data_IF_154895162863
#
_entry.id   IF_154895162863
#
_cell.length_a   1.000
_cell.length_b   1.000
_cell.length_c   1.000
_cell.angle_alpha   90.00
_cell.angle_beta   90.00
_cell.angle_gamma   90.00
#
_symmetry.space_group_name_H-M   'P 1'
#
loop_
_entity.id
_entity.type
_entity.pdbx_description
1 polymer ?
#
# COMPACT_ATOMS: atom_id res chain seq x y z
N UNK A 1 34.74 -25.68 15.10
CA UNK A 1 34.65 -25.37 16.20
C UNK A 1 33.09 -25.73 16.18
N UNK A 2 32.31 -26.65 17.34
CA UNK A 2 31.28 -26.80 17.59
C UNK A 2 30.60 -25.35 18.76
N UNK A 3 30.23 -24.31 17.89
CA UNK A 3 29.42 -23.40 19.61
C UNK A 3 27.94 -24.33 19.26
N UNK A 4 27.61 -24.65 20.44
CA UNK A 4 26.43 -25.28 21.28
C UNK A 4 25.44 -24.14 21.97
N UNK A 5 24.55 -23.11 21.67
CA UNK A 5 24.21 -22.59 21.86
C UNK A 5 22.47 -22.66 22.50
N UNK A 6 22.16 -23.27 23.66
CA UNK A 6 21.18 -23.40 24.32
C UNK A 6 20.68 -22.15 25.00
N UNK A 7 19.37 -22.07 24.74
CA UNK A 7 18.50 -21.05 25.19
C UNK A 7 17.35 -20.99 25.48
N UNK A 8 16.93 -21.09 26.63
CA UNK A 8 15.43 -21.38 27.04
C UNK A 8 14.75 -20.03 27.85
N UNK A 9 13.84 -19.80 27.25
CA UNK A 9 12.84 -18.52 27.95
C UNK A 9 11.30 -19.21 27.42
N UNK A 10 10.81 -19.73 28.13
CA UNK A 10 9.29 -18.87 28.98
C UNK A 10 8.82 -18.06 28.81
N UNK A 11 7.65 -18.06 28.26
CA UNK A 11 6.36 -18.07 28.96
C UNK A 11 5.35 -16.56 29.32
N UNK A 12 4.39 -16.51 28.48
CA UNK A 12 3.46 -15.96 29.45
C UNK A 12 2.64 -16.03 28.24
N UNK A 13 1.05 -16.41 27.98
CA UNK A 13 -0.37 -16.15 27.69
C UNK A 13 -1.24 -14.48 28.28
N UNK A 14 -1.73 -13.96 27.32
CA UNK A 14 -2.73 -12.87 27.97
C UNK A 14 -3.40 -12.74 26.67
N UNK A 15 -4.83 -13.63 27.12
CA UNK A 15 -5.72 -13.12 25.56
C UNK A 15 -6.99 -12.12 26.40
N UNK A 16 -7.23 -11.10 25.99
CA UNK A 16 -8.46 -10.44 26.19
C UNK A 16 -9.77 -10.75 25.06
N UNK A 17 -10.50 -10.84 25.41
CA UNK A 17 -12.07 -11.33 24.67
C UNK A 17 -12.86 -9.81 24.87
N UNK A 18 -12.90 -9.23 23.57
CA UNK A 18 -14.14 -8.22 23.84
C UNK A 18 -15.11 -8.18 22.55
N UNK A 19 -16.39 -8.76 22.49
CA UNK A 19 -17.26 -8.67 21.65
C UNK A 19 -18.42 -7.72 22.33
N UNK A 20 -19.23 -6.62 21.76
CA UNK A 20 -20.56 -7.03 20.78
C UNK A 20 -21.13 -5.57 20.67
N UNK A 21 -22.30 -5.42 19.85
CA UNK A 21 -22.03 -4.88 19.28
C UNK A 21 -23.70 -3.80 19.46
N UNK A 22 -23.80 -2.59 18.34
CA UNK A 22 -25.37 -2.79 17.65
C UNK A 22 -25.11 -1.54 16.70
N UNK A 23 -26.07 -1.66 15.39
CA UNK A 23 -26.32 -0.68 14.88
C UNK A 23 -27.29 0.02 15.09
N UNK A 24 -27.58 1.33 14.15
CA UNK A 24 -28.46 1.60 13.35
C UNK A 24 -28.78 3.19 12.95
N UNK A 25 -28.74 3.66 11.84
CA UNK A 25 -29.67 4.76 11.42
C UNK A 25 -29.75 4.67 10.00
N UNK A 26 -31.56 4.44 9.94
CA UNK A 26 -32.49 5.30 8.99
C UNK A 26 -31.80 5.38 7.85
N UNK A 27 -32.77 4.88 6.84
CA UNK A 27 -33.41 4.96 5.62
C UNK A 27 -34.09 6.00 5.50
N UNK A 28 -34.08 7.51 4.57
CA UNK A 28 -34.76 8.31 4.14
C UNK A 28 -35.09 8.11 2.63
N UNK A 29 -36.15 8.54 1.97
CA UNK A 29 -36.85 8.18 0.80
C UNK A 29 -37.46 9.57 0.06
N UNK A 30 -36.63 8.96 -1.11
CA UNK A 30 -36.65 10.26 -1.85
C UNK A 30 -37.98 11.12 -2.35
N UNK A 31 -38.25 12.11 -3.03
CA UNK A 31 -38.74 12.18 -4.50
C UNK A 31 -38.07 12.69 -5.45
N UNK A 32 -38.91 12.77 -6.66
CA UNK A 32 -38.58 13.51 -8.11
C UNK A 32 -38.84 14.73 -8.28
N UNK A 33 -38.22 15.42 -9.33
CA UNK A 33 -38.46 16.72 -9.87
C UNK A 33 -37.69 16.92 -11.66
N UNK A 34 -38.12 16.29 -12.42
CA UNK A 34 -38.37 16.68 -13.66
C UNK A 34 -37.22 17.90 -14.31
N UNK A 35 -36.62 17.47 -15.54
CA UNK A 35 -36.32 18.51 -16.71
C UNK A 35 -35.90 19.62 -16.80
N UNK A 36 -34.53 19.35 -17.63
CA UNK A 36 -34.14 20.24 -19.04
C UNK A 36 -32.74 20.87 -18.90
N UNK A 37 -32.06 20.73 -19.25
CA UNK A 37 -31.20 21.79 -20.30
C UNK A 37 -29.84 20.80 -21.00
N UNK A 38 -30.20 21.08 -22.10
CA UNK A 38 -29.41 20.86 -23.03
C UNK A 38 -28.15 21.41 -23.08
N UNK A 39 -27.12 20.62 -23.70
CA UNK A 39 -25.56 21.27 -24.21
C UNK A 39 -24.85 21.91 -23.68
N UNK A 40 -23.51 21.43 -22.69
CA UNK A 40 -22.55 22.10 -23.49
C UNK A 40 -21.19 21.27 -23.54
N UNK A 41 -19.99 21.05 -23.76
CA UNK A 41 -19.07 20.80 -23.72
C UNK A 41 -18.41 20.78 -22.15
N UNK A 42 -17.75 20.09 -21.34
CA UNK A 42 -17.37 19.83 -20.17
C UNK A 42 -16.49 18.47 -20.48
N UNK A 43 -15.00 18.79 -20.59
CA UNK A 43 -13.98 18.01 -20.17
C UNK A 43 -14.18 16.84 -19.12
N UNK A 44 -14.61 16.00 -19.24
CA UNK A 44 -15.01 14.45 -17.97
C UNK A 44 -13.96 14.97 -17.62
N UNK A 45 -14.27 14.90 -16.09
CA UNK A 45 -13.05 15.70 -15.13
C UNK A 45 -11.44 14.62 -14.80
N UNK A 46 -10.55 15.27 -14.67
CA UNK A 46 -9.83 14.74 -13.40
C UNK A 46 -10.61 14.14 -12.75
N UNK A 47 -11.59 12.98 -12.35
CA UNK A 47 -11.28 12.17 -11.30
C UNK A 47 -10.22 12.29 -10.24
N UNK A 48 -10.27 12.92 -9.57
CA UNK A 48 -9.14 12.60 -8.66
C UNK A 48 -9.83 11.44 -7.76
N UNK A 49 -9.58 10.14 -7.79
CA UNK A 49 -10.51 9.49 -7.21
C UNK A 49 -10.41 9.26 -6.14
N UNK A 50 -11.36 9.86 -4.94
CA UNK A 50 -10.82 9.12 -3.39
C UNK A 50 -9.78 8.02 -3.39
N UNK A 51 -8.52 8.40 -3.13
CA UNK A 51 -7.28 7.10 -2.94
C UNK A 51 -8.01 6.27 -2.88
N UNK A 52 -8.15 5.02 -3.25
CA UNK A 52 -8.62 3.77 -3.32
C UNK A 52 -8.20 2.68 -1.67
N UNK A 53 -8.54 3.24 -0.64
CA UNK A 53 -8.23 2.97 1.06
C UNK A 53 -8.04 1.45 0.45
N UNK A 54 -6.99 0.72 0.68
CA UNK A 54 -6.81 -0.89 0.94
C UNK A 54 -7.73 -1.17 2.28
N UNK A 55 -7.67 -2.72 2.35
CA UNK A 55 -8.00 -3.65 3.46
C UNK A 55 -6.73 -3.58 4.59
N UNK A 56 -5.85 -2.88 4.48
CA UNK A 56 -4.81 -2.88 6.01
C UNK A 56 -4.95 -1.30 6.05
N UNK A 57 -5.67 -0.09 5.35
CA UNK A 57 -5.89 1.53 5.62
C UNK A 57 -4.23 1.70 4.82
N UNK A 58 -3.61 1.64 3.76
CA UNK A 58 -2.90 1.72 2.84
C UNK A 58 -3.63 2.22 1.58
N UNK A 59 -2.54 2.50 0.69
CA UNK A 59 -2.57 3.16 -0.62
C UNK A 59 -3.08 2.03 -1.96
N UNK A 60 -4.05 1.53 -2.48
CA UNK A 60 -4.36 0.61 -3.10
C UNK A 60 -3.21 0.87 -4.34
N UNK A 61 -2.33 -0.08 -5.00
CA UNK A 61 -1.57 0.18 -6.38
C UNK A 61 -1.85 -1.07 -7.93
N UNK A 62 -2.32 -0.14 -8.39
CA UNK A 62 -2.80 -1.03 -9.75
C UNK A 62 -1.38 -1.72 -10.41
N UNK A 63 -1.14 -2.80 -10.06
CA UNK A 63 0.39 -3.56 -10.77
C UNK A 63 0.08 -4.28 -12.61
N UNK A 64 1.14 -3.65 -13.05
CA UNK A 64 1.08 -4.07 -14.48
C UNK A 64 2.37 -5.43 -14.55
N UNK A 65 1.81 -6.23 -15.77
CA UNK A 65 0.90 -5.81 -16.52
C UNK A 65 -0.67 -6.98 -16.40
N UNK A 66 -0.94 -7.32 -15.09
CA UNK A 66 -1.83 -8.64 -14.95
C UNK A 66 -2.72 -7.36 -13.89
N UNK A 67 -2.67 -6.52 -13.82
CA UNK A 67 -3.71 -5.09 -12.81
C UNK A 67 -4.28 -6.04 -11.94
N UNK A 68 -3.59 -6.96 -11.02
CA UNK A 68 -3.51 -7.48 -9.75
C UNK A 68 -3.39 -6.23 -8.82
N UNK A 69 -3.66 -6.44 -7.51
CA UNK A 69 -3.78 -5.25 -6.70
C UNK A 69 -2.36 -5.51 -5.66
N UNK A 70 -1.79 -4.68 -5.36
CA UNK A 70 -0.72 -4.48 -4.29
C UNK A 70 -1.22 -3.59 -3.52
N UNK A 71 -1.19 -3.39 -2.07
CA UNK A 71 -1.64 -2.22 -1.09
C UNK A 71 -0.03 -1.99 -0.40
N UNK A 72 0.42 -0.71 -0.33
CA UNK A 72 1.13 -0.23 0.45
C UNK A 72 1.10 0.77 1.38
N UNK A 73 1.47 1.04 2.69
CA UNK A 73 1.13 1.72 3.97
C UNK A 73 2.36 2.13 4.23
N UNK A 74 2.52 2.99 5.23
CA UNK A 74 3.82 3.83 5.56
C UNK A 74 3.68 4.18 7.22
N UNK A 75 4.47 3.97 7.93
CA UNK A 75 4.80 4.94 9.48
C UNK A 75 6.04 5.78 9.17
N UNK A 76 5.65 7.39 9.05
CA UNK A 76 6.73 7.99 8.92
C UNK A 76 7.51 7.63 10.21
N UNK A 77 7.02 7.97 11.07
CA UNK A 77 7.69 7.89 12.50
C UNK A 77 8.67 7.16 12.90
N UNK A 78 8.07 6.09 12.45
CA UNK A 78 8.92 4.81 12.37
C UNK A 78 9.75 4.71 11.46
N UNK A 79 9.92 5.44 10.06
CA UNK A 79 10.44 5.01 8.73
C UNK A 79 9.95 3.67 8.06
N UNK A 80 8.61 3.42 8.34
CA UNK A 80 8.42 2.20 7.90
C UNK A 80 7.88 2.28 6.68
N UNK A 81 7.77 1.52 5.50
CA UNK A 81 6.83 1.04 4.66
C UNK A 81 6.71 -0.57 5.04
N UNK A 82 4.90 -0.79 4.20
CA UNK A 82 5.02 -2.13 4.48
C UNK A 82 4.10 -2.27 3.38
N UNK A 83 4.51 -3.49 2.47
CA UNK A 83 3.49 -3.79 1.60
C UNK A 83 2.81 -5.04 1.77
N UNK A 84 1.74 -5.27 1.18
CA UNK A 84 0.84 -6.32 1.34
C UNK A 84 0.23 -7.07 -0.38
N UNK A 85 0.36 -7.97 0.17
CA UNK A 85 0.40 -8.55 -1.84
C UNK A 85 -0.96 -9.85 -1.36
N UNK A 86 -2.17 -9.27 -1.19
CA UNK A 86 -3.06 -10.37 -0.65
C UNK A 86 -3.94 -10.86 -1.98
N UNK A 87 -3.80 -10.45 -3.28
CA UNK A 87 -3.89 -10.75 -4.81
C UNK A 87 -3.10 -12.46 -4.78
N UNK A 88 -1.82 -12.28 -4.45
CA UNK A 88 -0.50 -13.28 -4.66
C UNK A 88 -0.43 -14.24 -3.80
N UNK A 89 0.07 -15.38 -4.62
CA UNK A 89 0.77 -16.72 -3.48
C UNK A 89 2.09 -16.11 -2.79
N UNK A 90 2.01 -15.83 -1.76
CA UNK A 90 3.00 -15.75 -1.27
C UNK A 90 4.03 -16.99 -1.53
N UNK A 91 3.91 -17.71 -1.18
CA UNK A 91 4.68 -19.14 -2.11
C UNK A 91 5.67 -18.76 -3.06
N UNK A 92 5.23 -18.36 -3.92
CA UNK A 92 5.65 -18.18 -5.62
C UNK A 92 6.72 -16.84 -5.55
N UNK A 93 5.95 -15.77 -4.29
CA UNK A 93 7.20 -14.55 -4.68
C UNK A 93 8.69 -14.55 -4.34
N UNK A 94 9.38 -14.21 -5.25
CA UNK A 94 10.89 -14.58 -4.97
C UNK A 94 11.59 -12.97 -4.61
N UNK A 95 11.01 -11.97 -4.59
CA UNK A 95 11.45 -10.84 -4.08
C UNK A 95 10.18 -9.43 -4.33
N UNK A 96 10.36 -8.67 -3.27
CA UNK A 96 9.60 -7.35 -3.74
C UNK A 96 10.52 -6.62 -3.17
N UNK A 97 10.83 -5.18 -3.87
CA UNK A 97 11.23 -4.35 -3.49
C UNK A 97 10.87 -3.00 -3.85
N UNK A 98 11.36 -1.82 -3.68
CA UNK A 98 11.06 -0.42 -4.93
C UNK A 98 12.30 -0.17 -4.81
N UNK A 99 11.85 0.54 -5.82
CA UNK A 99 13.28 1.10 -6.98
C UNK A 99 13.05 2.67 -7.23
N UNK A 100 13.60 3.79 -6.81
CA UNK A 100 13.34 5.15 -6.64
C UNK A 100 14.63 5.77 -7.87
N UNK A 101 14.41 6.24 -8.97
CA UNK A 101 14.95 7.01 -9.82
C UNK A 101 15.56 8.47 -9.76
N UNK A 102 16.14 8.73 -9.59
CA UNK A 102 16.63 10.62 -9.42
C UNK A 102 17.57 10.77 -10.39
N UNK A 103 17.21 11.31 -11.71
CA UNK A 103 17.97 11.71 -13.19
C UNK A 103 18.42 10.55 -13.41
N UNK A 104 19.49 10.11 -13.53
CA UNK A 104 20.21 8.95 -13.95
C UNK A 104 20.60 8.07 -13.47
N UNK A 105 20.21 7.87 -11.87
CA UNK A 105 20.50 7.22 -10.85
C UNK A 105 19.52 6.32 -10.37
N UNK A 106 19.46 4.84 -10.19
CA UNK A 106 18.21 4.30 -9.49
C UNK A 106 19.19 3.85 -8.11
N UNK A 107 18.08 3.59 -7.53
CA UNK A 107 18.70 3.58 -6.09
C UNK A 107 17.16 1.91 -5.52
N UNK A 108 17.62 0.84 -4.79
CA UNK A 108 16.80 -0.50 -4.74
C UNK A 108 16.71 -0.50 -3.26
N UNK A 109 15.40 -0.74 -2.86
CA UNK A 109 15.23 -0.69 -1.44
C UNK A 109 14.54 -2.54 -1.50
N UNK A 110 15.30 -3.33 -1.08
CA UNK A 110 14.67 -4.30 -1.27
C UNK A 110 14.04 -4.95 0.31
N UNK A 111 12.48 -4.92 0.49
CA UNK A 111 11.62 -5.60 1.55
C UNK A 111 12.05 -7.02 1.99
N UNK A 112 11.69 -7.10 3.05
CA UNK A 112 12.12 -8.35 3.77
C UNK A 112 10.27 -8.73 4.21
N UNK A 113 9.62 -9.85 3.40
CA UNK A 113 8.51 -10.63 4.25
C UNK A 113 8.74 -10.92 5.91
N UNK A 114 7.97 -10.69 6.26
CA UNK A 114 7.70 -10.55 7.93
C UNK A 114 6.00 -11.14 8.48
N UNK A 115 5.51 -11.27 9.24
CA UNK A 115 4.12 -11.50 9.54
C UNK A 115 3.04 -10.98 9.09
N UNK A 116 3.57 -9.58 9.21
CA UNK A 116 2.57 -7.99 8.69
C UNK A 116 2.72 -7.89 7.50
N UNK A 117 3.65 -8.57 6.31
CA UNK A 117 3.35 -7.92 5.00
C UNK A 117 4.91 -7.91 4.53
N UNK A 118 5.34 -7.70 3.54
CA UNK A 118 6.72 -7.27 2.94
C UNK A 118 6.99 -5.81 3.83
N UNK A 119 7.79 -5.74 4.40
CA UNK A 119 8.77 -4.61 4.98
C UNK A 119 9.90 -4.16 4.86
N UNK A 120 10.21 -2.35 5.01
CA UNK A 120 11.58 -1.97 4.45
C UNK A 120 11.48 -0.36 5.93
N UNK A 121 12.73 -1.26 6.23
CA UNK A 121 12.63 0.62 6.99
C UNK A 121 13.65 1.31 6.58
N UNK A 122 13.61 2.42 5.73
CA UNK A 122 14.56 3.12 5.25
C UNK A 122 13.96 5.11 5.29
N UNK A 123 14.16 5.76 5.97
CA UNK A 123 14.32 7.33 5.71
C UNK A 123 14.37 7.55 4.39
N UNK A 124 15.70 7.45 4.06
CA UNK A 124 15.73 7.66 2.23
C UNK A 124 14.60 7.27 1.33
N UNK A 125 13.94 6.10 1.67
CA UNK A 125 12.85 5.31 0.53
C UNK A 125 11.64 6.44 0.65
N UNK A 126 11.07 6.55 2.19
CA UNK A 126 10.33 8.11 2.51
C UNK A 126 10.28 9.65 1.93
N UNK A 127 11.87 9.78 2.19
CA UNK A 127 12.18 10.87 1.30
C UNK A 127 11.58 10.84 0.13
N UNK A 128 12.64 9.64 -0.85
CA UNK A 128 12.23 9.70 -2.19
C UNK A 128 10.95 9.33 -2.38
N UNK A 129 9.81 9.06 -1.96
CA UNK A 129 8.43 8.98 -2.21
C UNK A 129 7.96 10.45 -2.34
N UNK A 130 8.48 11.02 -1.46
CA UNK A 130 7.87 12.85 -1.05
C UNK A 130 8.69 14.01 -1.82
N UNK A 131 9.52 12.96 -2.48
CA UNK A 131 10.05 14.35 -3.32
C UNK A 131 9.17 14.61 -4.76
N UNK A 132 8.17 14.12 -5.09
CA UNK A 132 7.22 14.07 -6.00
C UNK A 132 7.38 13.73 -7.23
N UNK A 133 7.98 14.94 -8.59
CA UNK A 133 8.79 14.70 -9.73
C UNK A 133 9.64 14.80 -10.02
N UNK A 134 10.61 14.95 -8.54
CA UNK A 134 12.07 14.78 -8.52
C UNK A 134 12.77 13.22 -8.37
N UNK A 135 11.82 12.46 -7.91
CA UNK A 135 11.45 11.09 -7.99
C UNK A 135 10.71 9.94 -8.72
N UNK A 136 11.07 9.23 -9.27
CA UNK A 136 10.41 8.43 -10.19
C UNK A 136 10.30 7.24 -8.94
N UNK A 137 9.29 6.65 -7.84
CA UNK A 137 9.52 5.52 -7.29
C UNK A 137 8.09 4.73 -8.13
N UNK A 138 8.91 3.13 -7.79
CA UNK A 138 7.71 2.25 -8.84
C UNK A 138 8.43 0.90 -7.34
N UNK A 139 7.18 0.61 -6.79
CA UNK A 139 7.48 -1.10 -6.47
C UNK A 139 7.32 -2.04 -7.45
N UNK A 140 8.26 -3.21 -7.56
CA UNK A 140 8.56 -3.91 -8.25
C UNK A 140 8.91 -5.41 -7.33
N UNK A 141 7.42 -6.09 -8.13
CA UNK A 141 7.48 -7.61 -7.26
C UNK A 141 8.11 -8.67 -8.20
N UNK A 142 8.74 -9.70 -7.86
CA UNK A 142 9.06 -10.46 -8.69
C UNK A 142 8.43 -12.44 -8.09
N UNK A 143 7.60 -12.74 -8.93
CA UNK A 143 6.88 -14.23 -8.91
C UNK A 143 7.39 -15.13 -9.83
N UNK A 144 6.62 -16.11 -10.03
CA UNK A 144 6.97 -17.35 -11.09
C UNK A 144 6.60 -16.98 -12.50
N UNK A 145 5.38 -16.34 -12.59
CA UNK A 145 4.90 -15.68 -13.42
C UNK A 145 5.55 -14.60 -14.51
N UNK A 146 5.64 -13.55 -13.33
CA UNK A 146 7.04 -12.59 -14.16
C UNK A 146 7.50 -11.47 -12.95
N UNK A 147 7.41 -10.62 -13.55
CA UNK A 147 7.83 -8.87 -12.89
C UNK A 147 6.78 -7.85 -13.05
N UNK A 148 6.02 -7.49 -11.51
CA UNK A 148 4.97 -7.07 -11.75
C UNK A 148 5.13 -5.46 -11.24
N UNK A 149 4.97 -4.40 -11.55
CA UNK A 149 4.97 -3.04 -11.66
C UNK A 149 3.57 -1.97 -11.15
N UNK A 150 4.21 -1.19 -10.42
CA UNK A 150 3.66 -0.05 -10.18
C UNK A 150 4.47 1.00 -9.52
N UNK A 151 3.94 2.31 -10.60
CA UNK A 151 4.40 4.07 -9.92
C UNK A 151 4.48 4.02 -8.73
N UNK A 152 4.48 4.61 -7.12
CA UNK A 152 4.31 5.31 -6.67
C UNK A 152 3.76 7.07 -6.74
N UNK A 153 2.49 6.94 -6.89
CA UNK A 153 2.46 8.54 -6.63
C UNK A 153 2.51 9.17 -5.55
N UNK A 154 3.18 10.68 -5.31
CA UNK A 154 3.09 10.75 -4.19
C UNK A 154 1.64 11.83 -4.08
N UNK A 155 1.17 11.37 -2.50
CA UNK A 155 0.00 11.55 -1.77
C UNK A 155 0.30 12.87 -0.81
N UNK A 156 -0.48 14.19 -1.03
CA UNK A 156 -0.39 14.84 0.27
C UNK A 156 -1.29 14.95 1.57
N UNK A 157 0.03 14.16 2.52
CA UNK A 157 -1.25 14.07 3.45
C UNK A 157 -1.69 15.63 4.29
N UNK A 158 -2.87 15.84 3.80
CA UNK A 158 -4.05 16.44 4.30
C UNK A 158 -3.87 16.80 5.83
N UNK A 159 -3.09 17.23 6.45
CA UNK A 159 -3.08 16.96 7.94
C UNK A 159 -4.21 18.06 8.36
N UNK A 160 -5.41 17.51 8.98
CA UNK A 160 -6.12 18.48 9.34
C UNK A 160 -6.12 18.94 10.91
#
# INVERSE_FOLDING_TARGET
>A
MKIRIVSVFALCCATSLGCQPSATSSKSANPAGTDTAATTDSHAGHDHAHEDVGPHGGHLLHLEPTGSHAEWAHDDDQHLVTVYLDEFDAANIASVKFTAKIGDATEEFPLTNSDSGWTVTSPELLTHINMKDAAEVNLIIVDDAGVHTAKIEAHEHHHH
#
